data_IF_820268095391
#
_entry.id   IF_820268095391
#
_cell.length_a   1.000
_cell.length_b   1.000
_cell.length_c   1.000
_cell.angle_alpha   90.00
_cell.angle_beta   90.00
_cell.angle_gamma   90.00
#
_symmetry.space_group_name_H-M   'P 1'
#
loop_
_entity.id
_entity.type
_entity.pdbx_description
1 polymer ?
#
# COMPACT_ATOMS: atom_id res chain seq x y z
N UNK A 1 14.82 5.92 -4.99
CA UNK A 1 15.63 5.12 -6.19
C UNK A 1 15.25 6.54 -6.90
N UNK A 2 16.44 6.67 -8.03
CA UNK A 2 16.60 7.35 -9.12
C UNK A 2 15.47 7.36 -10.03
N UNK A 3 14.63 8.33 -11.04
CA UNK A 3 13.95 8.08 -11.88
C UNK A 3 14.64 7.03 -13.03
N UNK A 4 13.50 6.10 -13.63
CA UNK A 4 13.46 5.15 -14.73
C UNK A 4 14.82 4.24 -14.07
N UNK A 5 16.15 4.28 -12.71
CA UNK A 5 16.40 3.51 -12.69
C UNK A 5 16.58 2.26 -12.84
N UNK A 6 15.19 1.23 -12.54
CA UNK A 6 14.98 0.17 -12.99
C UNK A 6 14.57 -0.46 -14.55
N UNK A 7 15.50 -1.72 -14.76
CA UNK A 7 14.98 -2.38 -16.42
C UNK A 7 13.47 -2.38 -16.43
N UNK A 8 13.33 -2.11 -17.80
CA UNK A 8 12.10 -2.89 -18.38
C UNK A 8 11.82 -4.07 -18.38
N UNK A 9 10.85 -4.45 -16.97
CA UNK A 9 10.18 -5.90 -16.66
C UNK A 9 9.23 -5.88 -15.41
N UNK A 10 8.72 -7.47 -15.40
CA UNK A 10 7.45 -7.52 -14.63
C UNK A 10 8.53 -7.76 -12.65
N UNK A 11 9.53 -7.84 -12.87
CA UNK A 11 10.55 -8.53 -11.78
C UNK A 11 11.03 -7.10 -11.83
N UNK A 12 11.39 -5.91 -12.25
CA UNK A 12 11.00 -4.49 -11.44
C UNK A 12 10.24 -4.26 -11.16
N UNK A 13 8.93 -4.28 -11.25
CA UNK A 13 7.50 -4.20 -10.32
C UNK A 13 7.45 -4.88 -9.34
N UNK A 14 7.61 -5.99 -9.00
CA UNK A 14 7.67 -6.82 -7.97
C UNK A 14 9.04 -6.50 -7.41
N UNK A 15 10.34 -6.11 -7.28
CA UNK A 15 11.18 -5.74 -6.86
C UNK A 15 10.83 -4.23 -6.47
N UNK A 16 10.21 -3.62 -6.87
CA UNK A 16 10.34 -1.91 -6.32
C UNK A 16 9.03 -2.39 -5.26
N UNK A 17 7.95 -3.14 -5.38
CA UNK A 17 6.86 -2.91 -4.03
C UNK A 17 7.40 -3.61 -2.99
N UNK A 18 8.01 -4.38 -3.23
CA UNK A 18 8.91 -5.58 -2.16
C UNK A 18 10.02 -4.46 -1.20
N UNK A 19 10.66 -3.40 -2.14
CA UNK A 19 11.63 -2.51 -1.28
C UNK A 19 11.02 -1.36 -0.93
N UNK A 20 9.59 -1.25 -1.02
CA UNK A 20 8.57 -0.11 -0.72
C UNK A 20 7.22 -0.65 0.37
N UNK A 21 7.61 -1.95 0.46
CA UNK A 21 6.94 -2.46 1.39
C UNK A 21 5.43 -2.80 1.71
N UNK A 22 5.05 -1.70 0.53
CA UNK A 22 3.89 -1.16 -0.19
C UNK A 22 3.26 -0.42 -1.24
N UNK A 23 2.43 -0.13 -2.12
CA UNK A 23 2.10 0.93 -2.73
C UNK A 23 0.52 0.88 -2.88
N UNK A 24 -0.08 2.23 -2.49
CA UNK A 24 -1.09 2.74 -2.45
C UNK A 24 -1.62 2.09 -3.65
N UNK A 25 -3.24 1.38 -3.19
CA UNK A 25 -4.19 1.25 -4.92
C UNK A 25 -5.15 2.63 -4.58
N UNK A 26 -5.02 3.69 -5.25
CA UNK A 26 -6.31 4.37 -5.57
C UNK A 26 -7.29 4.68 -6.79
N UNK A 27 -8.45 4.47 -7.05
CA UNK A 27 -9.22 4.25 -7.94
C UNK A 27 -9.44 5.13 -8.57
N UNK A 28 -8.70 7.02 -8.62
CA UNK A 28 -8.47 7.93 -9.27
C UNK A 28 -7.93 8.08 -10.43
N UNK A 29 -8.07 7.70 -11.48
CA UNK A 29 -7.56 7.54 -12.86
C UNK A 29 -7.70 9.04 -13.90
N UNK A 30 -6.86 10.07 -13.21
CA UNK A 30 -7.41 11.22 -14.04
C UNK A 30 -6.11 11.40 -14.53
N UNK A 31 -4.89 11.06 -14.50
CA UNK A 31 -3.77 11.16 -15.45
C UNK A 31 -3.14 9.62 -15.27
N UNK A 32 -3.46 8.51 -15.15
CA UNK A 32 -3.31 7.17 -14.58
C UNK A 32 -3.51 7.04 -13.37
N UNK A 33 -3.64 5.59 -12.81
CA UNK A 33 -3.37 4.95 -11.55
C UNK A 33 -2.58 5.74 -11.08
N UNK A 34 -2.32 5.88 -9.07
CA UNK A 34 -1.36 6.49 -8.49
C UNK A 34 -0.25 5.52 -8.71
N UNK A 35 -0.73 3.88 -8.92
CA UNK A 35 0.27 2.96 -8.49
C UNK A 35 1.18 2.70 -9.71
N UNK A 36 0.81 2.87 -11.07
CA UNK A 36 0.57 3.13 -12.25
C UNK A 36 1.99 3.98 -12.58
N UNK A 37 1.85 5.28 -11.98
CA UNK A 37 2.48 6.30 -11.99
C UNK A 37 3.74 6.28 -11.42
N UNK A 38 3.71 5.48 -10.03
CA UNK A 38 4.88 5.15 -9.45
C UNK A 38 6.14 4.22 -9.63
N UNK A 39 5.08 3.37 -10.55
CA UNK A 39 6.37 2.38 -11.21
C UNK A 39 6.57 3.06 -12.43
N UNK A 40 5.58 4.08 -13.31
CA UNK A 40 6.10 4.56 -14.33
C UNK A 40 7.44 5.79 -14.17
N UNK A 41 7.50 6.41 -12.81
CA UNK A 41 8.25 7.26 -12.65
C UNK A 41 9.84 6.07 -12.44
N UNK A 42 10.12 4.99 -11.80
CA UNK A 42 11.17 4.51 -11.25
C UNK A 42 11.85 3.72 -12.30
N UNK A 43 10.45 3.21 -13.51
CA UNK A 43 10.85 1.77 -14.22
C UNK A 43 11.02 2.49 -15.73
N UNK A 44 12.36 2.34 -16.62
CA UNK A 44 12.23 2.51 -17.69
C UNK A 44 11.14 1.68 -18.31
N UNK A 45 11.03 2.11 -19.71
CA UNK A 45 9.38 1.60 -20.28
C UNK A 45 8.42 1.21 -19.82
N UNK A 46 8.02 0.77 -18.23
CA UNK A 46 6.99 0.36 -17.86
C UNK A 46 5.52 0.14 -18.51
N UNK A 47 5.03 -1.29 -18.54
CA UNK A 47 4.05 -1.06 -18.79
C UNK A 47 2.65 -1.33 -17.52
N UNK A 48 1.64 -1.54 -17.34
CA UNK A 48 0.96 -1.10 -16.46
C UNK A 48 0.65 -2.72 -16.52
N UNK A 49 0.14 -3.58 -17.81
CA UNK A 49 -0.74 -4.68 -17.54
C UNK A 49 0.90 -5.63 -16.57
N UNK A 50 2.17 -5.40 -16.64
CA UNK A 50 2.81 -6.01 -15.57
C UNK A 50 2.19 -6.00 -14.17
N UNK A 51 2.06 -4.98 -13.76
CA UNK A 51 1.26 -5.26 -12.72
C UNK A 51 -0.03 -5.81 -12.04
N UNK A 52 -1.06 -5.92 -13.32
CA UNK A 52 -2.28 -6.74 -13.23
C UNK A 52 -1.95 -8.57 -13.49
N UNK A 53 -0.84 -9.13 -14.30
CA UNK A 53 -0.35 -9.89 -14.38
C UNK A 53 0.21 -10.60 -13.06
N UNK A 54 0.90 -9.40 -12.46
CA UNK A 54 1.28 -9.95 -10.73
C UNK A 54 0.57 -9.67 -9.38
N UNK A 55 -0.94 -9.18 -9.85
CA UNK A 55 -2.16 -9.35 -9.10
C UNK A 55 -2.94 -10.03 -9.44
N UNK A 56 -3.14 -10.87 -10.74
CA UNK A 56 -4.14 -11.18 -10.91
C UNK A 56 -3.58 -12.53 -11.73
N UNK A 57 -2.57 -13.18 -11.62
CA UNK A 57 -2.47 -14.36 -12.00
C UNK A 57 -3.29 -15.57 -11.72
N UNK A 58 -3.96 -16.16 -12.48
CA UNK A 58 -4.75 -17.57 -11.98
C UNK A 58 -4.45 -18.58 -11.23
N UNK A 59 -3.33 -18.69 -11.71
CA UNK A 59 -2.46 -20.08 -10.46
C UNK A 59 -1.94 -19.24 -9.55
N UNK A 60 -2.47 -19.96 -8.34
CA UNK A 60 -1.79 -18.99 -6.73
C UNK A 60 0.27 -19.12 -6.67
N UNK A 61 0.33 -19.59 -7.18
CA UNK A 61 1.85 -19.75 -7.04
C UNK A 61 2.56 -19.06 -8.28
N UNK A 62 1.77 -18.37 -8.81
CA UNK A 62 2.34 -17.45 -9.33
C UNK A 62 2.02 -15.85 -9.65
N UNK A 63 1.19 -15.82 -8.82
CA UNK A 63 0.14 -14.12 -8.02
C UNK A 63 1.49 -13.76 -6.81
N UNK A 64 2.12 -13.05 -7.36
CA UNK A 64 3.06 -12.23 -6.20
C UNK A 64 2.70 -11.06 -5.78
N UNK A 65 1.73 -10.67 -6.59
CA UNK A 65 0.83 -9.36 -5.85
C UNK A 65 -0.37 -9.50 -5.45
N UNK A 66 -0.71 -9.16 -3.81
CA UNK A 66 -1.97 -9.00 -4.22
C UNK A 66 -2.41 -7.57 -3.49
N UNK A 67 -4.47 -7.29 -3.52
CA UNK A 67 -4.71 -5.59 -2.74
C UNK A 67 -4.83 -6.49 -1.44
N UNK A 68 -4.73 -5.25 -0.53
CA UNK A 68 -5.14 -5.44 0.69
C UNK A 68 -5.10 -4.11 1.62
N UNK A 69 -6.43 -4.20 2.54
CA UNK A 69 -6.93 -2.85 3.28
C UNK A 69 -5.88 -3.11 4.19
N UNK A 70 -5.48 -1.67 4.63
CA UNK A 70 -4.87 -1.12 5.43
C UNK A 70 -4.75 0.15 6.08
N UNK A 71 -6.15 0.06 6.11
CA UNK A 71 -6.77 1.54 6.43
C UNK A 71 -6.88 2.54 5.08
N UNK A 72 -6.00 1.87 4.37
CA UNK A 72 -6.12 2.37 2.44
C UNK A 72 -6.40 1.02 2.05
N UNK A 73 -6.53 0.85 0.72
CA UNK A 73 -6.13 -0.01 -0.39
C UNK A 73 -4.74 0.28 -0.62
N UNK A 74 -3.89 -1.17 -0.50
CA UNK A 74 -2.63 -0.68 -0.70
C UNK A 74 -2.33 -2.17 -1.69
N UNK A 75 -1.32 -2.52 -2.48
CA UNK A 75 -0.69 -3.23 -3.33
C UNK A 75 0.41 -3.92 -2.42
N UNK A 76 0.42 -5.39 -2.15
CA UNK A 76 1.72 -5.80 -1.21
C UNK A 76 2.27 -7.03 -2.11
N UNK A 77 3.46 -7.49 -1.84
CA UNK A 77 3.88 -8.23 -2.04
C UNK A 77 2.85 -9.73 -1.60
N UNK A 78 2.51 -10.93 -2.16
CA UNK A 78 1.67 -12.05 -1.36
C UNK A 78 2.38 -12.84 -0.61
N UNK A 79 3.88 -12.91 -0.17
CA UNK A 79 4.49 -13.39 0.96
C UNK A 79 4.24 -12.34 2.29
N UNK A 80 3.71 -10.91 2.33
CA UNK A 80 3.48 -10.21 3.16
C UNK A 80 2.34 -10.40 3.97
N UNK A 81 1.40 -11.16 3.74
CA UNK A 81 -0.05 -11.40 3.83
C UNK A 81 -0.37 -12.05 5.37
N UNK A 82 0.71 -12.62 5.70
CA UNK A 82 0.68 -13.38 7.21
C UNK A 82 0.73 -12.39 7.90
N UNK A 83 1.39 -10.82 7.65
CA UNK A 83 1.36 -9.75 8.56
C UNK A 83 0.18 -9.06 8.27
N UNK A 84 -0.54 -9.29 7.38
CA UNK A 84 -2.20 -8.44 7.72
C UNK A 84 -3.34 -9.52 7.42
N UNK A 85 -3.06 -10.73 8.50
CA UNK A 85 -4.30 -11.64 9.38
C UNK A 85 -4.82 -11.39 10.40
N UNK A 86 -3.87 -10.51 11.44
CA UNK A 86 -4.18 -9.98 12.67
C UNK A 86 -5.08 -8.46 12.90
N UNK A 87 -4.65 -7.68 11.41
CA UNK A 87 -5.48 -6.63 10.91
C UNK A 87 -7.21 -7.13 10.80
N UNK A 88 -6.76 -8.72 9.52
CA UNK A 88 -8.35 -8.84 9.34
C UNK A 88 -8.79 -8.88 10.39
N UNK A 89 -8.55 -9.75 11.16
CA UNK A 89 -9.31 -10.32 12.49
C UNK A 89 -9.89 -9.64 13.25
N UNK A 90 -8.75 -8.53 13.72
CA UNK A 90 -9.96 -7.49 14.37
C UNK A 90 -10.79 -6.80 13.52
N UNK A 91 -10.86 -6.70 11.95
CA UNK A 91 -11.34 -5.82 11.58
C UNK A 91 -13.19 -6.75 11.45
N UNK A 92 -12.64 -8.19 11.44
CA UNK A 92 -14.04 -9.24 11.68
C UNK A 92 -14.77 -9.40 13.08
N UNK A 93 -13.86 -9.11 14.13
CA UNK A 93 -14.34 -8.74 15.40
C UNK A 93 -15.43 -7.91 15.38
N UNK A 94 -14.83 -6.84 15.33
CA UNK A 94 -15.65 -5.38 15.09
C UNK A 94 -17.05 -5.48 14.40
N UNK A 95 -16.84 -6.00 12.79
CA UNK A 95 -17.73 -6.13 12.73
C UNK A 95 -18.97 -7.03 12.99
N UNK A 96 -18.25 -8.15 13.80
CA UNK A 96 -19.37 -8.97 14.28
C UNK A 96 -20.26 -8.32 16.19
N UNK A 97 -18.90 -7.22 17.07
CA UNK A 97 -19.32 -6.54 18.21
C UNK A 97 -20.35 -5.08 17.57
N UNK A 98 -20.23 -4.72 16.30
CA UNK A 98 -20.61 -3.41 16.28
C UNK A 98 -22.03 -3.69 15.49
N UNK A 99 -22.68 -5.14 15.07
CA UNK A 99 -23.36 -5.31 14.67
C UNK A 99 -23.51 -5.55 12.87
N UNK A 100 -22.68 -5.13 12.39
CA UNK A 100 -22.29 -4.77 11.23
C UNK A 100 -22.26 -6.37 10.33
N UNK A 101 -21.99 -7.14 10.90
CA UNK A 101 -22.25 -8.79 10.33
C UNK A 101 -23.28 -9.09 10.40
N UNK A 102 -24.25 -9.34 11.56
CA UNK A 102 -25.74 -9.19 11.47
C UNK A 102 -27.11 -8.55 10.45
N UNK A 103 -26.50 -7.10 10.37
CA UNK A 103 -27.13 -6.71 8.75
C UNK A 103 -26.90 -6.96 7.87
N UNK A 104 -25.52 -7.40 7.37
CA UNK A 104 -25.38 -7.98 6.43
C UNK A 104 -25.26 -9.50 6.03
N UNK A 105 -25.60 -10.14 7.17
CA UNK A 105 -25.27 -11.90 7.04
C UNK A 105 -26.30 -12.37 6.07
N UNK A 106 -27.46 -12.13 5.84
CA UNK A 106 -27.79 -12.51 4.61
C UNK A 106 -27.48 -12.60 2.82
N UNK A 107 -26.54 -11.56 2.86
CA UNK A 107 -26.09 -11.57 1.44
C UNK A 107 -24.67 -12.05 1.57
N UNK A 108 -24.02 -11.89 2.60
CA UNK A 108 -22.79 -12.36 2.52
C UNK A 108 -22.73 -14.26 2.88
N UNK A 109 -23.79 -14.74 3.51
CA UNK A 109 -24.41 -16.26 3.10
C UNK A 109 -24.39 -16.61 1.87
N UNK A 110 -24.87 -16.02 1.58
CA UNK A 110 -25.73 -16.06 0.06
C UNK A 110 -24.01 -15.46 -1.28
N UNK A 111 -23.02 -14.91 -0.82
CA UNK A 111 -21.91 -14.77 -1.74
C UNK A 111 -21.30 -16.04 -1.17
N UNK A 112 -20.83 -16.37 0.11
CA UNK A 112 -20.04 -17.49 0.30
C UNK A 112 -20.32 -18.83 -0.15
N UNK A 113 -21.44 -18.96 -0.60
CA UNK A 113 -22.61 -19.89 -0.72
C UNK A 113 -22.31 -20.32 -2.49
N UNK A 114 -22.59 -18.80 -3.09
CA UNK A 114 -22.20 -18.81 -4.41
C UNK A 114 -20.92 -18.69 -5.34
N UNK A 115 -19.50 -18.19 -4.47
CA UNK A 115 -18.76 -18.52 -4.40
C UNK A 115 -17.83 -19.46 -4.27
N UNK A 116 -18.33 -20.27 -3.12
CA UNK A 116 -17.83 -21.49 -2.96
C UNK A 116 -18.50 -23.15 -4.20
N UNK A 117 -19.44 -22.45 -4.91
CA UNK A 117 -19.96 -23.58 -6.13
C UNK A 117 -19.54 -22.98 -7.43
N UNK A 118 -19.79 -21.50 -7.62
CA UNK A 118 -19.59 -21.24 -9.00
C UNK A 118 -18.09 -20.89 -9.07
N UNK A 119 -17.20 -20.32 -8.43
CA UNK A 119 -16.17 -19.69 -8.63
C UNK A 119 -16.30 -18.11 -8.21
N UNK A 120 -15.11 -17.24 -8.87
CA UNK A 120 -15.38 -16.00 -8.79
C UNK A 120 -16.51 -15.44 -8.99
N UNK A 121 -16.68 -14.50 -8.30
CA UNK A 121 -18.46 -13.34 -8.52
C UNK A 121 -18.29 -11.66 -8.30
N UNK A 122 -18.59 -11.16 -9.32
CA UNK A 122 -18.45 -9.73 -8.73
C UNK A 122 -19.98 -9.25 -7.88
N UNK A 123 -20.25 -8.12 -7.63
CA UNK A 123 -21.66 -7.52 -7.03
C UNK A 123 -22.49 -7.65 -8.36
N UNK A 124 -22.29 -7.40 -9.99
CA UNK A 124 -22.99 -7.52 -10.50
C UNK A 124 -23.61 -8.81 -10.48
N UNK A 125 -23.39 -10.10 -10.17
CA UNK A 125 -23.55 -11.20 -10.26
C UNK A 125 -24.94 -11.85 -9.77
N UNK A 126 -24.99 -11.08 -8.26
CA UNK A 126 -25.91 -11.46 -7.65
C UNK A 126 -27.47 -10.47 -7.31
N UNK A 127 -27.75 -9.75 -8.66
CA UNK A 127 -28.23 -8.47 -8.90
C UNK A 127 -28.67 -7.48 -8.14
N UNK A 128 -30.07 -6.73 -8.31
CA UNK A 128 -30.04 -5.64 -7.32
C UNK A 128 -30.53 -6.15 -5.88
N UNK A 129 -29.85 -4.77 -4.92
CA UNK A 129 -30.23 -5.12 -3.46
C UNK A 129 -30.24 -4.37 -3.04
N UNK A 130 -31.20 -3.91 -1.76
CA UNK A 130 -31.69 -2.72 -1.26
C UNK A 130 -30.05 -1.90 -0.84
N UNK A 131 -30.43 -0.85 -0.39
CA UNK A 131 -28.87 0.30 -0.28
C UNK A 131 -28.82 0.43 1.22
N UNK A 132 -27.91 -0.14 1.94
CA UNK A 132 -27.16 0.01 3.32
C UNK A 132 -26.35 1.66 3.28
N UNK A 133 -26.20 1.91 4.68
CA UNK A 133 -25.26 2.79 5.02
C UNK A 133 -23.97 2.12 5.11
N UNK A 134 -23.04 2.23 4.13
CA UNK A 134 -21.79 1.63 4.03
C UNK A 134 -20.39 2.92 3.86
N UNK A 135 -19.06 2.07 4.11
CA UNK A 135 -18.40 3.09 4.53
C UNK A 135 -17.96 4.73 3.87
N UNK A 136 -18.32 5.27 2.47
CA UNK A 136 -18.66 6.51 2.27
C UNK A 136 -20.37 6.61 1.38
N UNK A 137 -21.47 6.46 2.29
CA UNK A 137 -22.53 6.23 1.84
C UNK A 137 -23.19 5.54 1.51
N UNK A 138 -24.83 5.29 1.09
CA UNK A 138 -25.54 4.19 0.78
C UNK A 138 -24.85 3.41 -0.30
N UNK A 139 -24.78 2.48 -0.05
CA UNK A 139 -24.12 1.32 -0.58
C UNK A 139 -24.90 -0.06 -1.10
N UNK A 140 -25.15 -0.22 -2.12
CA UNK A 140 -26.20 -2.30 -2.58
C UNK A 140 -25.25 -3.06 -1.87
N UNK A 141 -26.20 -3.39 -0.86
CA UNK A 141 -25.42 -4.76 0.17
C UNK A 141 -25.00 -5.55 -0.45
N UNK A 142 -25.36 -6.10 -1.62
CA UNK A 142 -24.41 -7.39 -2.12
C UNK A 142 -22.80 -6.89 -1.96
N UNK A 143 -22.72 -5.15 -2.53
CA UNK A 143 -21.46 -4.53 -2.49
C UNK A 143 -20.85 -4.54 -1.15
N UNK A 144 -21.49 -4.18 0.33
CA UNK A 144 -21.44 -4.10 1.11
C UNK A 144 -21.07 -5.07 1.51
N UNK A 145 -21.46 -6.14 1.64
CA UNK A 145 -21.16 -7.56 2.01
C UNK A 145 -19.89 -8.02 1.53
N UNK A 146 -20.06 -7.99 0.05
CA UNK A 146 -18.30 -8.27 -0.62
C UNK A 146 -16.86 -7.56 0.25
N UNK A 147 -17.26 -6.34 0.70
CA UNK A 147 -16.18 -5.27 0.81
C UNK A 147 -15.91 -6.05 2.46
N UNK A 148 -17.26 -5.89 3.11
CA UNK A 148 -16.95 -6.43 4.48
C UNK A 148 -16.26 -7.88 4.89
N UNK A 149 -16.44 -9.22 3.78
CA UNK A 149 -15.73 -10.31 3.63
C UNK A 149 -14.54 -10.31 3.17
N UNK A 150 -14.37 -8.85 2.34
CA UNK A 150 -12.81 -9.01 1.76
C UNK A 150 -12.05 -8.37 2.85
N UNK A 151 -12.60 -7.07 3.69
CA UNK A 151 -11.28 -6.76 4.39
C UNK A 151 -11.38 -7.73 6.17
N UNK A 152 -12.04 -8.43 5.92
CA UNK A 152 -11.84 -9.53 7.29
C UNK A 152 -11.42 -10.73 6.52
N UNK A 153 -10.84 -10.86 5.27
CA UNK A 153 -10.01 -12.10 4.95
C UNK A 153 -10.73 -13.17 4.74
N UNK A 154 -11.91 -13.37 4.43
CA UNK A 154 -12.65 -14.59 4.15
C UNK A 154 -12.92 -14.49 2.66
N UNK A 155 -12.63 -13.19 2.02
CA UNK A 155 -12.56 -13.51 -0.10
C UNK A 155 -11.07 -12.42 -0.17
N UNK A 156 -10.48 -12.54 -1.11
CA UNK A 156 -10.14 -12.04 -1.87
C UNK A 156 -10.17 -11.71 -3.24
N UNK A 157 -9.79 -10.56 -3.79
CA UNK A 157 -10.02 -9.84 -4.70
C UNK A 157 -9.09 -10.85 -6.02
N UNK A 158 -9.82 -11.40 -6.97
CA UNK A 158 -9.65 -12.60 -8.00
C UNK A 158 -9.10 -12.06 -9.35
N UNK A 159 -9.84 -10.61 -9.65
CA UNK A 159 -9.68 -10.41 -11.08
C UNK A 159 -10.08 -8.56 -10.62
N UNK A 160 -9.86 -7.55 -11.45
CA UNK A 160 -10.22 -6.60 -11.49
C UNK A 160 -10.99 -6.51 -13.56
N UNK A 161 -11.95 -5.75 -13.54
CA UNK A 161 -11.96 -5.13 -15.21
C UNK A 161 -12.51 -3.62 -15.10
N UNK A 162 -12.41 -2.94 -15.27
CA UNK A 162 -12.29 -1.52 -15.01
C UNK A 162 -12.59 -1.49 -13.76
N UNK A 163 -13.84 -1.01 -13.27
CA UNK A 163 -13.86 -0.38 -11.99
C UNK A 163 -14.72 -1.86 -11.05
N UNK A 164 -15.05 -2.90 -12.45
CA UNK A 164 -15.55 -4.35 -11.69
C UNK A 164 -14.89 -4.91 -11.14
N UNK A 165 -15.11 -5.62 -9.70
CA UNK A 165 -13.73 -6.23 -8.55
C UNK A 165 -15.21 -7.91 -8.69
N UNK A 166 -13.51 -8.83 -9.11
CA UNK A 166 -14.32 -10.53 -8.51
C UNK A 166 -13.86 -10.99 -6.92
N UNK A 167 -14.53 -11.42 -6.46
CA UNK A 167 -13.95 -11.72 -4.80
C UNK A 167 -13.82 -13.21 -5.20
N UNK A 168 -13.24 -13.82 -5.02
CA UNK A 168 -12.96 -15.81 -4.83
C UNK A 168 -12.73 -16.25 -3.31
N UNK A 169 -12.35 -17.24 -2.98
CA UNK A 169 -12.28 -17.88 -1.64
C UNK A 169 -10.31 -17.56 -1.56
N UNK A 170 -9.38 -17.61 -0.68
CA UNK A 170 -8.21 -17.61 -0.81
C UNK A 170 -7.55 -18.78 -0.68
N UNK A 171 -8.27 -19.86 -0.54
CA UNK A 171 -7.36 -20.87 -1.08
C UNK A 171 -7.58 -21.66 -2.32
N UNK A 172 -8.32 -20.52 -3.54
CA UNK A 172 -7.80 -20.75 -4.83
C UNK A 172 -7.11 -19.59 -5.01
N UNK A 173 -7.09 -18.56 -5.01
CA UNK A 173 -6.28 -17.54 -5.23
C UNK A 173 -4.49 -17.40 -4.59
N UNK A 174 -4.44 -18.19 -3.28
CA UNK A 174 -2.92 -17.68 -2.84
C UNK A 174 -2.26 -18.79 -2.63
N UNK A 175 -0.88 -18.61 -2.39
CA UNK A 175 -0.26 -20.61 -2.37
C UNK A 175 -0.12 -20.84 -0.88
N UNK A 176 -1.10 -22.15 -0.90
CA UNK A 176 -0.96 -22.61 0.61
C UNK A 176 0.09 -22.32 1.68
N UNK A 177 1.26 -21.80 1.44
CA UNK A 177 2.16 -22.09 2.26
C UNK A 177 2.37 -20.38 3.20
N UNK A 178 1.71 -19.36 2.53
CA UNK A 178 1.39 -18.29 2.44
C UNK A 178 0.07 -18.04 3.38
N UNK A 179 -0.91 -18.64 2.87
CA UNK A 179 -2.11 -19.22 3.59
C UNK A 179 -1.83 -20.05 5.59
N UNK A 180 -0.80 -20.90 5.40
CA UNK A 180 -0.57 -21.34 6.71
C UNK A 180 0.44 -20.99 7.31
N UNK A 181 1.60 -20.15 7.04
CA UNK A 181 2.29 -19.01 7.67
C UNK A 181 1.43 -18.49 8.85
N UNK A 182 2.21 -18.07 9.99
CA UNK A 182 1.35 -17.70 11.40
C UNK A 182 2.43 -17.14 11.49
N UNK A 183 2.49 -15.47 11.99
CA UNK A 183 3.16 -14.70 12.36
C UNK A 183 2.97 -14.54 14.32
N UNK A 184 3.39 -14.00 14.95
CA UNK A 184 3.39 -13.61 16.08
C UNK A 184 2.74 -12.23 16.05
N UNK A 185 2.50 -11.50 17.30
CA UNK A 185 1.91 -10.26 16.92
C UNK A 185 2.94 -9.21 17.16
N UNK A 186 4.07 -9.53 17.86
CA UNK A 186 4.79 -8.63 17.93
C UNK A 186 5.76 -8.76 16.46
N UNK A 187 5.80 -9.79 16.19
CA UNK A 187 6.38 -9.72 14.40
C UNK A 187 5.79 -8.76 13.51
N UNK A 188 4.52 -9.09 13.69
CA UNK A 188 3.46 -8.18 12.78
C UNK A 188 3.65 -6.89 13.17
N UNK A 189 3.69 -6.47 14.35
CA UNK A 189 3.62 -5.34 14.77
C UNK A 189 5.07 -4.44 14.12
N UNK A 190 6.19 -5.49 14.42
CA UNK A 190 7.70 -4.95 14.04
C UNK A 190 7.80 -4.90 12.26
N UNK A 191 6.63 -5.60 12.15
CA UNK A 191 6.92 -6.09 10.14
C UNK A 191 6.17 -4.69 9.43
N UNK A 192 5.01 -4.13 10.46
CA UNK A 192 4.14 -3.11 9.85
C UNK A 192 5.14 -1.89 9.79
N UNK A 193 5.32 -1.99 10.75
CA UNK A 193 6.11 -0.86 11.83
C UNK A 193 7.72 -0.04 10.62
N UNK A 194 8.28 -1.65 9.96
CA UNK A 194 9.53 -1.20 9.18
C UNK A 194 8.68 -0.96 7.68
N UNK A 195 8.14 -1.80 7.27
CA UNK A 195 6.77 -1.74 5.93
C UNK A 195 6.68 -0.20 6.15
N UNK A 196 6.49 0.59 6.80
CA UNK A 196 6.07 1.91 7.60
C UNK A 196 7.06 2.92 6.77
N UNK A 197 8.44 2.27 7.31
CA UNK A 197 9.88 3.44 6.96
C UNK A 197 10.31 2.98 5.75
N UNK A 198 9.90 1.99 5.12
CA UNK A 198 10.36 1.77 3.47
C UNK A 198 9.19 2.18 2.47
N UNK A 199 7.84 2.58 3.00
CA UNK A 199 6.99 2.95 2.18
C UNK A 199 7.42 4.30 2.20
N UNK A 200 7.88 5.05 3.18
CA UNK A 200 8.21 6.65 3.54
C UNK A 200 9.55 6.80 3.36
N UNK A 201 10.49 5.47 3.36
CA UNK A 201 11.79 5.92 3.34
C UNK A 201 12.56 6.57 4.71
N UNK A 202 12.86 7.96 4.36
CA UNK A 202 13.36 9.10 5.08
C UNK A 202 12.96 9.25 6.05
N UNK A 203 12.50 9.10 7.44
CA UNK A 203 11.35 9.55 8.56
C UNK A 203 11.81 10.62 9.56
N UNK A 204 11.18 11.47 9.70
CA UNK A 204 11.09 11.86 10.87
C UNK A 204 10.75 10.96 12.32
N UNK A 205 11.33 11.57 13.98
CA UNK A 205 11.04 10.64 14.86
C UNK A 205 9.88 10.26 15.09
N UNK A 206 8.64 11.11 14.43
CA UNK A 206 6.96 11.22 14.96
C UNK A 206 6.27 10.43 13.91
N UNK A 207 7.22 9.56 12.44
CA UNK A 207 6.33 9.64 11.64
C UNK A 207 5.23 8.35 11.56
N UNK A 208 5.78 7.27 12.14
CA UNK A 208 5.33 5.83 12.75
C UNK A 208 4.67 6.06 14.16
N UNK A 209 3.07 4.83 13.18
CA UNK A 209 1.89 4.68 14.42
C UNK A 209 2.43 3.44 14.88
N UNK A 210 2.49 2.88 16.25
CA UNK A 210 2.00 1.83 17.09
C UNK A 210 0.39 1.69 17.43
N UNK A 211 0.06 0.70 17.86
CA UNK A 211 -1.26 0.19 18.11
C UNK A 211 -1.58 0.76 19.96
N UNK A 212 -2.38 1.62 20.44
CA UNK A 212 -2.34 1.94 21.76
C UNK A 212 -2.17 1.06 23.03
N UNK A 213 -2.32 -0.03 22.49
CA UNK A 213 -2.65 -1.31 23.48
C UNK A 213 -1.63 -2.30 23.36
N UNK A 214 -0.92 -1.74 22.04
CA UNK A 214 0.43 -2.69 22.21
C UNK A 214 1.37 -2.78 23.78
N UNK A 215 2.22 -3.70 23.98
CA UNK A 215 2.93 -3.96 24.83
C UNK A 215 3.96 -2.59 25.24
N UNK A 216 4.15 -2.64 23.77
CA UNK A 216 5.83 -2.14 23.46
C UNK A 216 5.42 -0.42 23.03
N UNK A 217 5.85 0.68 23.71
CA UNK A 217 5.50 1.84 23.57
C UNK A 217 6.38 2.03 21.75
N UNK A 218 6.34 2.97 21.25
CA UNK A 218 6.98 3.20 19.95
C UNK A 218 8.50 3.31 20.50
N UNK A 219 9.04 4.12 21.29
CA UNK A 219 10.61 4.40 21.51
C UNK A 219 11.18 3.26 21.57
N UNK A 220 10.49 2.04 22.86
CA UNK A 220 11.38 0.92 22.82
C UNK A 220 10.71 -0.23 21.46
N UNK A 221 10.35 -0.11 20.64
CA UNK A 221 10.08 -0.81 19.50
C UNK A 221 11.24 -0.03 19.09
N UNK A 222 11.54 1.37 18.37
CA UNK A 222 12.58 2.00 17.87
C UNK A 222 13.72 1.31 18.35
N UNK A 223 14.46 1.46 19.47
CA UNK A 223 15.15 1.17 20.25
C UNK A 223 15.16 -0.01 19.78
N UNK A 224 14.52 -1.14 19.99
CA UNK A 224 14.86 -2.51 19.51
C UNK A 224 15.31 -2.95 18.19
N UNK A 225 14.32 -2.46 17.33
CA UNK A 225 14.83 -2.12 15.76
C UNK A 225 16.24 -1.65 15.29
N UNK A 226 16.54 -1.15 15.72
CA UNK A 226 18.32 0.09 15.98
C UNK A 226 19.01 -1.00 16.74
N UNK A 227 18.91 -1.61 17.72
CA UNK A 227 19.61 -2.59 18.34
C UNK A 227 19.83 -3.89 17.62
N UNK A 228 18.55 -4.79 16.57
CA UNK A 228 18.79 -5.49 15.62
C UNK A 228 19.07 -5.17 14.10
N UNK A 229 19.57 -4.29 13.64
CA UNK A 229 19.97 -3.62 12.88
C UNK A 229 19.18 -3.28 11.90
N UNK A 230 18.14 -3.55 12.40
CA UNK A 230 16.83 -2.75 11.35
C UNK A 230 16.99 -1.70 10.83
N UNK A 231 16.73 -0.89 11.58
CA UNK A 231 16.59 0.45 11.69
C UNK A 231 17.78 1.16 11.85
N UNK A 232 17.85 2.87 11.16
CA UNK A 232 19.34 3.38 11.22
C UNK A 232 18.56 4.77 11.49
N UNK A 233 19.52 5.59 12.08
CA UNK A 233 19.13 6.65 12.96
C UNK A 233 20.18 7.74 11.93
N UNK A 234 19.78 8.66 11.79
CA UNK A 234 20.71 9.94 10.75
C UNK A 234 20.05 11.48 11.48
N UNK A 235 21.45 11.63 10.90
CA UNK A 235 21.11 13.21 11.30
C UNK A 235 21.39 13.70 9.95
N UNK A 236 20.27 15.08 9.05
CA UNK A 236 20.61 15.91 8.20
C UNK A 236 21.48 17.24 8.79
N UNK A 237 21.84 17.37 7.99
CA UNK A 237 23.37 18.98 7.70
C UNK A 237 22.05 19.62 7.93
N UNK A 238 22.15 20.59 8.68
CA UNK A 238 21.12 21.94 8.68
C UNK A 238 19.46 21.72 9.13
N UNK A 239 18.93 20.68 9.16
CA UNK A 239 18.08 20.02 9.87
C UNK A 239 17.85 19.43 11.80
N UNK A 240 16.73 20.12 12.37
CA UNK A 240 17.11 19.69 13.52
C UNK A 240 15.72 18.41 14.00
N UNK A 241 16.61 17.84 14.79
CA UNK A 241 16.31 16.23 15.36
C UNK A 241 16.77 14.75 14.42
N UNK A 242 16.34 13.88 15.00
CA UNK A 242 16.97 12.45 14.13
C UNK A 242 16.01 12.04 13.34
N UNK A 243 16.43 11.11 12.74
CA UNK A 243 15.81 10.82 11.14
C UNK A 243 15.51 9.36 10.99
N UNK A 244 15.19 8.93 11.08
CA UNK A 244 15.20 7.11 10.64
C UNK A 244 14.98 6.60 8.84
N UNK A 245 15.69 5.71 8.89
CA UNK A 245 15.56 5.08 6.97
C UNK A 245 15.72 3.27 7.76
N UNK A 246 14.71 2.71 6.69
CA UNK A 246 15.49 1.21 7.49
C UNK A 246 17.09 0.92 6.82
N UNK A 247 17.90 0.03 7.60
CA UNK A 247 18.93 -0.21 7.60
C UNK A 247 19.05 -1.26 6.28
N UNK A 248 18.35 -1.63 5.37
CA UNK A 248 18.55 -1.97 4.34
C UNK A 248 18.62 -0.34 3.10
N UNK A 249 18.50 0.33 3.56
CA UNK A 249 18.75 1.72 2.46
C UNK A 249 20.49 2.54 2.80
N UNK A 250 21.52 1.33 3.92
CA UNK A 250 22.47 2.29 4.33
C UNK A 250 23.06 2.24 3.18
N UNK A 251 23.44 1.00 1.94
CA UNK A 251 24.25 1.14 1.16
C UNK A 251 24.15 2.64 0.28
N UNK A 252 22.61 2.81 -0.13
CA UNK A 252 22.24 4.02 -0.73
C UNK A 252 22.30 5.60 -0.29
N UNK A 253 22.01 5.38 1.13
CA UNK A 253 22.55 6.27 2.11
C UNK A 253 24.44 6.64 1.93
N UNK A 254 25.40 5.84 2.04
CA UNK A 254 26.67 5.95 1.80
C UNK A 254 27.27 6.66 0.62
N UNK A 255 26.54 5.60 -0.47
CA UNK A 255 26.19 6.21 -1.92
C UNK A 255 25.93 7.43 -2.11
N UNK A 256 25.39 7.96 -1.59
CA UNK A 256 24.63 9.41 -1.54
C UNK A 256 25.58 10.25 -0.94
N UNK A 257 26.28 9.60 0.40
CA UNK A 257 27.18 10.55 1.32
C UNK A 257 28.38 10.77 0.36
N UNK A 258 29.20 9.74 -0.12
CA UNK A 258 30.30 9.95 -1.08
C UNK A 258 29.76 10.97 -2.00
N UNK A 259 28.78 10.68 -2.97
CA UNK A 259 28.47 11.86 -4.02
C UNK A 259 28.82 13.05 -3.64
N UNK A 260 28.45 13.72 -2.07
CA UNK A 260 28.53 15.25 -2.04
C UNK A 260 29.99 15.87 -1.88
N UNK A 261 30.95 14.55 -1.62
CA UNK A 261 32.01 15.22 -1.64
C UNK A 261 32.94 14.78 -2.30
N UNK A 262 32.39 15.03 -4.12
CA UNK A 262 32.97 14.92 -5.12
C UNK A 262 32.76 14.13 -6.44
N UNK A 263 32.32 12.94 -6.06
CA UNK A 263 32.25 11.83 -6.89
C UNK A 263 30.41 12.16 -7.06
N UNK A 264 30.27 12.67 -8.20
CA UNK A 264 28.80 12.49 -8.76
C UNK A 264 28.23 11.34 -9.01
N UNK A 265 26.92 10.80 -8.01
CA UNK A 265 26.38 9.61 -8.38
C UNK A 265 26.08 9.53 -10.09
N UNK A 266 26.06 8.34 -10.54
CA UNK A 266 26.00 8.08 -11.65
C UNK A 266 24.80 8.91 -12.31
N UNK A 267 24.98 10.35 -12.96
CA UNK A 267 23.66 11.00 -12.66
C UNK A 267 22.51 10.60 -13.62
N UNK A 268 21.17 10.36 -13.28
CA UNK A 268 20.07 10.57 -13.98
C UNK A 268 20.47 11.90 -14.88
N UNK A 269 19.86 11.93 -16.50
CA UNK A 269 20.52 12.83 -16.51
C UNK A 269 19.69 14.33 -15.82
N UNK A 270 20.36 14.98 -16.27
CA UNK A 270 20.06 16.51 -15.17
C UNK A 270 18.75 17.14 -16.31
N UNK A 271 18.54 16.73 -17.23
CA UNK A 271 17.36 17.34 -17.98
C UNK A 271 16.14 16.24 -17.78
N UNK A 272 16.26 15.16 -16.84
CA UNK A 272 15.21 14.60 -16.88
C UNK A 272 13.99 15.07 -16.66
N UNK A 273 13.15 15.06 -16.58
CA UNK A 273 11.66 15.14 -16.01
C UNK A 273 10.80 14.60 -15.87
N UNK A 274 10.77 14.23 -14.37
CA UNK A 274 9.43 12.88 -14.24
C UNK A 274 8.82 13.55 -13.30
N UNK A 275 7.52 13.44 -13.79
CA UNK A 275 5.76 13.48 -13.30
C UNK A 275 5.45 12.82 -12.01
N UNK A 276 4.87 12.98 -10.50
CA UNK A 276 4.96 12.41 -9.69
C UNK A 276 3.73 11.99 -9.06
N UNK A 277 3.26 11.09 -9.46
CA UNK A 277 1.50 10.67 -8.63
C UNK A 277 1.45 11.71 -7.23
N UNK A 278 0.39 11.84 -7.15
CA UNK A 278 -0.10 12.90 -5.40
C UNK A 278 0.04 12.13 -4.67
N UNK A 279 0.40 10.60 -4.52
CA UNK A 279 0.76 9.77 -3.86
C UNK A 279 2.07 9.06 -3.82
N UNK A 280 2.60 9.62 -4.32
CA UNK A 280 3.99 8.65 -4.37
C UNK A 280 4.82 8.67 -3.26
N UNK A 281 5.94 8.01 -2.62
CA UNK A 281 6.10 7.59 -1.51
C UNK A 281 7.14 9.05 -1.38
N UNK A 282 7.51 9.45 -2.03
CA UNK A 282 8.82 10.85 -2.35
C UNK A 282 8.16 11.86 -1.96
N UNK A 283 6.37 12.13 -2.25
CA UNK A 283 5.71 13.20 -1.80
C UNK A 283 4.89 13.13 -0.61
N UNK A 284 4.69 11.62 -0.23
CA UNK A 284 3.52 11.60 0.83
C UNK A 284 3.52 12.34 1.84
N UNK A 285 4.94 12.51 2.25
CA UNK A 285 5.18 12.68 3.63
C UNK A 285 5.40 14.32 3.44
N UNK A 286 4.00 15.19 3.35
CA UNK A 286 4.11 17.24 3.28
C UNK A 286 5.47 17.80 3.89
N UNK A 287 5.14 17.47 5.51
CA UNK A 287 6.26 17.81 6.23
C UNK A 287 7.83 17.67 5.97
N UNK A 288 7.90 16.53 5.55
CA UNK A 288 9.22 16.31 4.84
C UNK A 288 9.82 16.63 3.65
N UNK A 289 9.03 16.97 2.60
CA UNK A 289 8.67 17.75 1.62
C UNK A 289 9.08 18.94 2.08
N UNK A 290 8.25 20.07 2.97
CA UNK A 290 8.74 21.41 3.07
C UNK A 290 10.04 21.74 3.94
N UNK A 291 9.97 20.43 5.17
CA UNK A 291 11.53 20.62 5.64
C UNK A 291 13.07 20.56 4.60
N UNK A 292 12.87 19.49 3.59
CA UNK A 292 14.28 18.92 2.83
C UNK A 292 14.29 20.14 1.41
N UNK A 293 13.17 20.20 0.90
CA UNK A 293 12.81 21.37 -0.17
C UNK A 293 12.29 21.90 -0.41
N UNK A 294 12.03 22.98 0.62
CA UNK A 294 11.09 24.21 1.19
C UNK A 294 10.22 24.16 -0.48
N UNK A 295 9.21 22.92 -0.63
CA UNK A 295 8.43 22.57 -1.31
C UNK A 295 6.94 22.42 -0.48
N UNK A 296 5.69 23.05 -1.00
CA UNK A 296 4.69 23.14 -0.17
C UNK A 296 3.59 22.17 -1.04
N UNK A 297 3.51 21.29 -1.21
CA UNK A 297 2.21 20.49 -1.89
C UNK A 297 1.20 20.23 -1.52
N UNK A 298 0.28 20.22 -1.84
CA UNK A 298 -1.55 19.98 -1.48
C UNK A 298 -1.97 19.14 -2.51
N UNK A 299 -2.42 17.96 -2.41
CA UNK A 299 -3.44 17.49 -3.58
C UNK A 299 -5.08 17.96 -3.04
N UNK A 300 -5.59 18.45 -3.50
CA UNK A 300 -7.02 18.89 -3.72
C UNK A 300 -7.75 18.14 -4.40
N UNK A 301 -8.26 16.87 -4.73
CA UNK A 301 -9.02 16.23 -4.89
C UNK A 301 -10.08 16.39 -4.48
N UNK A 302 -9.72 16.04 -3.50
CA UNK A 302 -11.31 16.49 -2.52
C UNK A 302 -11.52 17.64 -1.98
N UNK A 303 -11.11 18.77 -2.22
CA UNK A 303 -10.71 20.30 -2.17
C UNK A 303 -12.19 21.07 -3.05
N UNK A 304 -13.09 21.52 -2.23
CA UNK A 304 -14.67 22.29 -3.48
C UNK A 304 -13.81 23.12 -4.52
N UNK A 305 -14.28 22.76 -5.16
CA UNK A 305 -13.33 23.97 -6.43
C UNK A 305 -13.20 24.91 -6.22
N UNK A 306 -14.21 26.00 -5.16
CA UNK A 306 -13.65 27.19 -5.39
C UNK A 306 -12.52 27.38 -3.92
N UNK A 307 -12.09 26.39 -3.50
CA UNK A 307 -10.92 26.63 -2.59
C UNK A 307 -9.71 25.94 -2.59
N UNK A 308 -9.76 25.35 -4.62
CA UNK A 308 -8.30 24.86 -5.22
C UNK A 308 -7.77 25.94 -5.22
N UNK A 309 -6.27 25.94 -5.28
CA UNK A 309 -5.44 26.59 -5.33
C UNK A 309 -4.53 25.90 -7.01
N UNK A 310 -4.56 24.97 -6.97
CA UNK A 310 -3.93 24.34 -8.54
C UNK A 310 -4.91 23.41 -9.49
N UNK A 311 -5.63 22.72 -8.84
CA UNK A 311 -7.03 22.11 -9.71
C UNK A 311 -7.03 20.49 -8.97
N UNK A 312 -7.83 19.85 -9.33
CA UNK A 312 -8.29 18.56 -8.93
C UNK A 312 -6.81 17.62 -8.61
N UNK A 313 -6.58 17.60 -10.10
CA UNK A 313 -5.23 16.76 -9.41
C UNK A 313 -4.11 17.36 -10.29
N UNK A 314 -3.25 17.43 -9.41
CA UNK A 314 -1.70 18.23 -9.60
C UNK A 314 -0.81 17.28 -9.72
N UNK A 315 0.49 17.28 -10.52
CA UNK A 315 1.23 15.97 -10.00
C UNK A 315 2.52 16.85 -10.46
N UNK A 316 3.32 16.91 -8.71
CA UNK A 316 4.85 16.88 -8.82
C UNK A 316 5.92 16.93 -9.64
N UNK A 317 6.71 17.90 -10.12
CA UNK A 317 7.95 17.34 -11.32
C UNK A 317 8.87 17.18 -10.36
N UNK A 318 9.68 16.04 -10.03
CA UNK A 318 11.05 15.87 -9.90
C UNK A 318 12.24 15.88 -11.25
#
# INVERSE_FOLDING_TARGET
LPPRSLPASRGSVLALIERLGSLQFDPVDLAGRSHELVCHARIDGFEPRWVDELLYASVPAKRALIEQYNGVLVIIPTSELPYYRRPADRRRERFWSDGTYKKLKPWAETIMSRITSEGALSASDFGPSKLVDWSWGPTPAYRAALEMLANSGELYLARREGSIRWFDLPERLLPRNVLERRVSEEEQIAHTFLARHRDMGLTSANAAWVPRDWPLTRKQLVERLIAQGELLEVEIVGLPGVWRLPAAERFALEAAARATTGSRIAAADPNAVTLLSPLDPLIHDRARLEQLYDFHYRWEIYTPEKRRTYGPYTMPIH
#
